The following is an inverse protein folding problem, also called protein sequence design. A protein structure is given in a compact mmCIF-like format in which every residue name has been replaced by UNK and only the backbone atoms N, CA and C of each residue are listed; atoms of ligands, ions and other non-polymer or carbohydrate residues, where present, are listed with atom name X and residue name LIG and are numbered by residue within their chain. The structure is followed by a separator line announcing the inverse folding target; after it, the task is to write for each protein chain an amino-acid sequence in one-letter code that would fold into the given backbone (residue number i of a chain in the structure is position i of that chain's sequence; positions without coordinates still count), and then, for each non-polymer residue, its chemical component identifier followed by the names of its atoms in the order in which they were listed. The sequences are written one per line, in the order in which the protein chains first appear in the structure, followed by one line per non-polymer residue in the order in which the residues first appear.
data_IF_805338215931
#
_entry.id   IF_805338215931
#
_cell.length_a   1.000
_cell.length_b   1.000
_cell.length_c   1.000
_cell.angle_alpha   90.00
_cell.angle_beta   90.00
_cell.angle_gamma   90.00
#
_symmetry.space_group_name_H-M   'P 1'
#
loop_
_entity.id
_entity.type
_entity.pdbx_description
1 polymer ?
#
# COMPACT_ATOMS: atom_id res chain seq x y z
N UNK A 1 -57.00 -40.66 -0.11
CA UNK A 1 -58.21 -39.81 0.33
C UNK A 1 -57.21 -38.61 0.10
N UNK A 2 -57.08 -36.91 -0.77
CA UNK A 2 -57.95 -37.06 -1.68
C UNK A 2 -58.13 -35.60 -0.70
N UNK A 3 -58.22 -34.70 -0.98
CA UNK A 3 -58.06 -32.93 -1.01
C UNK A 3 -57.20 -32.30 -2.06
N UNK A 4 -57.73 -32.31 -3.56
CA UNK A 4 -57.62 -31.27 -4.62
C UNK A 4 -58.09 -29.97 -4.30
N UNK A 5 -57.70 -28.84 -5.02
CA UNK A 5 -57.98 -27.57 -5.37
C UNK A 5 -58.12 -26.46 -4.87
N UNK A 6 -57.81 -25.19 -5.36
CA UNK A 6 -58.21 -24.50 -6.45
C UNK A 6 -57.32 -23.55 -6.60
N UNK A 7 -56.79 -23.26 -7.82
CA UNK A 7 -56.22 -21.87 -8.30
C UNK A 7 -57.49 -20.81 -8.39
N UNK A 8 -57.10 -19.54 -8.08
CA UNK A 8 -57.71 -18.33 -8.80
C UNK A 8 -56.75 -17.73 -8.75
N UNK A 9 -56.08 -16.53 -9.72
CA UNK A 9 -56.83 -16.09 -10.97
C UNK A 9 -57.02 -14.54 -10.56
N UNK A 10 -55.99 -13.32 -10.67
CA UNK A 10 -56.89 -12.30 -10.97
C UNK A 10 -55.24 -11.38 -11.03
N UNK A 11 -55.02 -11.08 -12.36
CA UNK A 11 -55.47 -10.61 -13.85
C UNK A 11 -55.73 -8.88 -13.63
N UNK A 12 -54.50 -8.23 -13.93
CA UNK A 12 -54.76 -7.85 -15.21
C UNK A 12 -55.88 -6.55 -14.56
N UNK A 13 -55.18 -4.89 -14.48
CA UNK A 13 -55.46 -3.75 -15.48
C UNK A 13 -53.95 -2.74 -14.58
N UNK A 14 -53.96 -1.81 -15.27
CA UNK A 14 -53.08 -0.76 -15.32
C UNK A 14 -51.84 -0.23 -16.23
N UNK A 15 -52.00 -0.79 -17.54
CA UNK A 15 -51.25 -0.41 -18.41
C UNK A 15 -52.15 0.58 -19.56
N UNK A 16 -52.75 1.54 -19.61
CA UNK A 16 -52.89 2.48 -20.75
C UNK A 16 -53.58 4.37 -20.15
N UNK A 17 -52.87 4.91 -20.30
CA UNK A 17 -53.02 6.24 -20.10
C UNK A 17 -51.68 7.09 -19.99
N UNK A 18 -50.52 6.75 -20.61
CA UNK A 18 -49.62 7.97 -21.37
C UNK A 18 -49.21 8.14 -22.68
N UNK A 19 -50.14 8.25 -23.90
CA UNK A 19 -50.18 8.00 -25.24
C UNK A 19 -51.33 9.55 -25.53
N UNK A 20 -52.03 10.33 -25.53
CA UNK A 20 -52.67 11.66 -26.08
C UNK A 20 -52.29 12.54 -25.53
N UNK A 21 -50.78 13.35 -26.24
CA UNK A 21 -50.57 14.62 -25.34
C UNK A 21 -49.86 15.68 -26.76
N UNK A 22 -49.78 14.61 -28.01
CA UNK A 22 -48.55 15.06 -29.18
C UNK A 22 -49.10 14.91 -30.66
N UNK A 23 -50.50 15.62 -30.46
CA UNK A 23 -50.90 15.79 -32.30
C UNK A 23 -51.26 17.06 -32.08
N UNK A 24 -51.21 18.29 -31.77
CA UNK A 24 -52.00 19.58 -31.93
C UNK A 24 -50.97 20.65 -31.82
N UNK A 25 -50.03 20.66 -32.32
CA UNK A 25 -49.37 22.13 -32.98
C UNK A 25 -48.56 21.96 -34.35
N UNK A 26 -48.91 21.52 -35.59
CA UNK A 26 -48.58 21.40 -36.74
C UNK A 26 -49.46 22.32 -37.84
N UNK A 27 -50.15 23.38 -37.98
CA UNK A 27 -50.91 24.17 -39.00
C UNK A 27 -50.98 25.32 -38.84
N UNK A 28 -49.79 26.16 -38.70
CA UNK A 28 -49.75 27.79 -38.69
C UNK A 28 -48.46 28.44 -39.45
N UNK A 29 -48.12 28.22 -40.39
CA UNK A 29 -47.49 29.43 -41.26
C UNK A 29 -47.38 28.38 -42.48
N UNK A 30 -48.66 28.86 -43.56
CA UNK A 30 -48.16 28.92 -44.58
C UNK A 30 -49.05 30.17 -45.11
N UNK A 31 -48.50 31.28 -45.18
CA UNK A 31 -48.91 32.43 -46.61
C UNK A 31 -48.41 33.38 -45.82
N UNK A 32 -47.15 33.99 -46.41
CA UNK A 32 -47.23 35.15 -46.62
C UNK A 32 -46.18 35.50 -47.91
N UNK A 33 -46.87 35.99 -49.60
CA UNK A 33 -46.48 36.54 -50.48
C UNK A 33 -45.25 37.39 -50.34
N UNK A 34 -44.52 37.13 -51.47
CA UNK A 34 -43.57 37.65 -52.03
C UNK A 34 -43.22 39.30 -51.82
N UNK A 35 -42.67 40.04 -51.18
CA UNK A 35 -42.67 41.38 -51.38
C UNK A 35 -40.91 41.21 -51.63
N UNK A 36 -40.63 41.37 -52.83
CA UNK A 36 -39.01 41.61 -53.18
C UNK A 36 -38.70 43.48 -52.98
N UNK A 37 -37.74 43.53 -52.06
CA UNK A 37 -37.28 44.57 -51.42
C UNK A 37 -35.91 44.88 -51.63
N UNK A 38 -35.10 45.73 -52.46
CA UNK A 38 -34.03 45.76 -53.02
C UNK A 38 -33.24 46.05 -51.84
N UNK A 39 -32.48 44.89 -51.05
CA UNK A 39 -31.48 44.95 -50.21
C UNK A 39 -30.37 45.77 -50.83
N UNK A 40 -29.42 46.65 -50.51
CA UNK A 40 -28.64 47.60 -50.70
C UNK A 40 -27.41 46.54 -50.03
N UNK A 41 -26.27 45.80 -51.08
CA UNK A 41 -25.45 45.64 -50.87
C UNK A 41 -24.76 45.94 -49.58
N UNK A 42 -24.32 45.48 -48.67
CA UNK A 42 -23.57 46.24 -47.16
C UNK A 42 -21.89 44.88 -47.59
N UNK A 43 -20.88 45.52 -47.97
CA UNK A 43 -19.92 44.68 -47.94
C UNK A 43 -20.01 43.86 -46.51
N UNK A 44 -19.70 42.77 -46.85
CA UNK A 44 -19.36 41.40 -46.13
C UNK A 44 -17.81 41.70 -45.26
N UNK A 45 -18.43 41.87 -43.91
CA UNK A 45 -17.30 42.22 -42.80
C UNK A 45 -15.97 41.11 -42.89
N UNK A 46 -14.70 41.57 -43.65
CA UNK A 46 -13.73 40.49 -43.45
C UNK A 46 -13.47 39.24 -42.55
N UNK A 47 -13.93 38.05 -43.18
CA UNK A 47 -13.69 37.37 -41.53
C UNK A 47 -12.54 37.11 -41.25
N UNK A 48 -11.92 37.91 -39.93
CA UNK A 48 -10.69 37.10 -39.57
C UNK A 48 -11.19 35.39 -39.51
N UNK A 49 -10.55 34.44 -39.93
CA UNK A 49 -10.38 33.60 -40.52
C UNK A 49 -9.68 32.96 -38.30
N UNK A 50 -10.31 33.22 -37.58
CA UNK A 50 -10.25 32.12 -36.76
C UNK A 50 -9.58 31.10 -36.78
N UNK A 51 -8.36 30.61 -37.02
CA UNK A 51 -7.97 29.19 -37.38
C UNK A 51 -8.05 28.58 -36.08
N UNK A 52 -8.80 27.32 -36.05
CA UNK A 52 -9.63 26.69 -34.84
C UNK A 52 -7.67 25.75 -34.43
N UNK A 53 -8.18 25.89 -33.09
CA UNK A 53 -6.64 25.45 -32.99
C UNK A 53 -6.13 23.87 -33.17
N UNK A 54 -4.96 23.90 -33.55
CA UNK A 54 -5.11 22.67 -34.22
C UNK A 54 -5.31 21.64 -33.55
N UNK A 55 -6.08 20.71 -33.95
CA UNK A 55 -6.53 19.24 -33.14
C UNK A 55 -5.35 18.70 -31.99
N UNK A 56 -5.89 18.24 -31.03
CA UNK A 56 -4.73 17.17 -30.50
C UNK A 56 -4.11 16.21 -31.26
N UNK A 57 -2.78 15.81 -31.06
CA UNK A 57 -2.32 14.89 -31.83
C UNK A 57 -2.51 13.56 -30.36
N UNK A 58 -3.86 12.65 -30.88
CA UNK A 58 -4.52 11.92 -29.99
C UNK A 58 -3.37 10.72 -30.01
N UNK A 59 -2.51 10.51 -30.94
CA UNK A 59 -1.66 9.24 -31.04
C UNK A 59 -0.63 9.31 -30.36
N UNK A 60 0.30 11.01 -30.37
CA UNK A 60 1.64 11.15 -29.32
C UNK A 60 0.52 11.11 -27.90
N UNK A 61 -0.87 11.93 -27.69
CA UNK A 61 -0.76 11.54 -25.86
C UNK A 61 -1.22 10.30 -25.76
N UNK A 62 -1.69 9.51 -26.53
CA UNK A 62 -2.30 7.75 -26.07
C UNK A 62 -0.89 7.40 -25.92
N UNK A 63 0.64 7.56 -26.66
CA UNK A 63 1.75 6.82 -25.99
C UNK A 63 2.54 7.36 -25.38
N UNK A 64 2.62 8.82 -24.78
CA UNK A 64 3.18 9.40 -23.96
C UNK A 64 2.61 8.92 -22.63
N UNK A 65 0.96 8.26 -22.53
CA UNK A 65 0.17 8.14 -21.30
C UNK A 65 0.59 6.55 -21.13
N UNK A 66 0.67 6.16 -21.91
CA UNK A 66 0.79 4.40 -21.86
C UNK A 66 2.85 4.38 -21.53
N UNK A 67 3.31 5.42 -22.34
CA UNK A 67 4.79 5.25 -21.67
C UNK A 67 5.17 5.58 -20.34
N UNK A 68 4.04 5.99 -19.60
CA UNK A 68 4.39 6.24 -18.58
C UNK A 68 3.45 6.52 -17.01
N UNK A 69 2.70 5.06 -17.74
CA UNK A 69 1.56 4.61 -16.72
C UNK A 69 2.02 3.25 -16.22
N UNK A 70 1.84 3.01 -14.92
CA UNK A 70 2.26 1.84 -14.32
C UNK A 70 1.43 1.45 -13.41
N UNK A 71 1.39 -0.12 -13.27
CA UNK A 71 0.26 -0.72 -12.18
C UNK A 71 0.95 -1.11 -11.15
N UNK A 72 0.30 -1.03 -9.71
CA UNK A 72 0.37 -1.47 -8.61
C UNK A 72 -0.67 -2.32 -8.08
N UNK A 73 -0.37 -2.88 -8.07
CA UNK A 73 -1.06 -4.56 -7.13
C UNK A 73 -1.37 -4.19 -5.88
N UNK A 74 -2.30 -4.24 -4.74
CA UNK A 74 -2.45 -3.67 -3.65
C UNK A 74 -3.36 -4.76 -2.96
N UNK A 75 -4.36 -4.92 -2.43
CA UNK A 75 -5.46 -5.69 -1.31
C UNK A 75 -6.98 -5.36 -1.92
N UNK A 76 -7.73 -6.25 -0.72
CA UNK A 76 -8.83 -5.82 -1.02
C UNK A 76 -9.00 -4.39 -0.35
N UNK A 77 -10.44 -4.15 -0.15
CA UNK A 77 -10.20 -2.52 0.52
C UNK A 77 -10.38 -2.35 2.01
N UNK A 78 -10.44 -3.75 2.83
CA UNK A 78 -10.11 -3.44 4.29
C UNK A 78 -8.36 -3.52 4.33
N UNK A 79 -7.77 -4.23 3.42
CA UNK A 79 -6.27 -4.19 3.42
C UNK A 79 -5.69 -2.63 3.35
N UNK A 80 -4.34 -2.67 4.57
CA UNK A 80 -3.60 -1.21 4.26
C UNK A 80 -2.91 -1.13 2.73
N UNK A 81 -2.70 -2.15 2.26
CA UNK A 81 -2.18 -2.22 1.26
C UNK A 81 -2.99 -1.43 -0.27
N UNK A 82 -4.62 -1.40 0.07
CA UNK A 82 -4.92 -0.18 -0.51
C UNK A 82 -4.98 1.02 -0.49
N UNK A 83 -4.95 1.81 1.12
CA UNK A 83 -4.51 2.75 1.50
C UNK A 83 -3.07 3.37 0.95
N UNK A 84 -1.90 2.65 1.16
CA UNK A 84 -0.80 2.62 0.70
C UNK A 84 -0.87 3.15 -0.74
N UNK A 85 -1.47 2.20 -1.90
CA UNK A 85 -1.65 2.82 -2.72
C UNK A 85 -2.19 3.76 -3.88
N UNK A 86 -3.21 4.16 -2.79
CA UNK A 86 -4.09 5.10 -3.20
C UNK A 86 -2.91 6.72 -2.84
N UNK A 87 -2.48 6.58 -1.55
CA UNK A 87 -1.23 7.66 -0.68
C UNK A 87 -0.39 7.96 -2.30
N UNK A 88 -0.05 6.93 -2.54
CA UNK A 88 1.25 7.06 -3.44
C UNK A 88 0.67 7.39 -5.00
N UNK A 89 -0.54 6.78 -5.14
CA UNK A 89 -1.31 7.54 -6.54
C UNK A 89 -1.59 9.38 -6.44
N UNK A 90 -2.21 9.06 -5.41
CA UNK A 90 -2.44 11.04 -4.99
C UNK A 90 -0.98 11.89 -5.28
N UNK A 91 0.02 11.38 -4.27
CA UNK A 91 1.44 12.20 -4.03
C UNK A 91 2.47 11.95 -5.52
N UNK A 92 2.11 11.04 -5.96
CA UNK A 92 3.05 10.56 -7.04
C UNK A 92 2.53 11.54 -8.69
N UNK A 93 1.25 11.38 -8.46
CA UNK A 93 0.72 11.15 -10.04
C UNK A 93 1.46 12.70 -10.66
N UNK A 94 1.63 13.00 -11.82
CA UNK A 94 1.77 14.11 -12.34
C UNK A 94 1.64 14.38 -14.07
N UNK A 95 0.29 14.47 -14.44
CA UNK A 95 -0.12 14.37 -14.95
C UNK A 95 0.25 13.33 -16.54
N UNK A 96 0.54 13.54 -17.71
CA UNK A 96 1.10 12.55 -18.37
C UNK A 96 2.62 11.62 -17.63
N UNK A 97 3.10 12.57 -17.14
CA UNK A 97 4.52 12.19 -16.68
C UNK A 97 4.75 11.07 -15.74
N UNK A 98 4.03 11.00 -15.10
CA UNK A 98 3.58 9.87 -14.50
C UNK A 98 2.53 9.63 -13.86
N UNK A 99 1.73 8.19 -14.12
CA UNK A 99 0.95 8.09 -13.65
C UNK A 99 0.84 6.21 -12.85
N UNK A 100 0.25 6.65 -11.75
CA UNK A 100 0.36 5.59 -10.72
C UNK A 100 -1.21 4.97 -10.92
N UNK A 101 -1.38 3.61 -11.25
CA UNK A 101 -3.05 2.71 -11.32
C UNK A 101 -2.60 1.49 -10.23
N UNK A 102 -3.22 2.44 -9.01
CA UNK A 102 -3.78 0.91 -7.56
C UNK A 102 -5.01 0.35 -8.67
N UNK A 103 -4.25 -1.20 -8.55
CA UNK A 103 -4.99 -2.58 -8.73
C UNK A 103 -5.21 -3.09 -7.49
N UNK A 104 -6.84 -3.42 -7.54
CA UNK A 104 -7.20 -4.37 -6.31
C UNK A 104 -6.79 -5.40 -6.80
N UNK A 105 -6.41 -6.45 -5.63
CA UNK A 105 -6.02 -7.91 -5.43
C UNK A 105 -6.41 -8.57 -4.32
N UNK A 106 -6.43 -9.72 -4.34
CA UNK A 106 -7.36 -10.43 -2.27
C UNK A 106 -5.73 -10.25 -1.36
N UNK A 107 -4.49 -9.79 -2.16
CA UNK A 107 -3.38 -9.64 -1.18
C UNK A 107 -1.70 -9.65 -1.26
N UNK A 108 -1.56 -9.60 -0.24
CA UNK A 108 0.53 -10.04 -0.38
C UNK A 108 0.80 -11.29 -1.37
N UNK A 109 -0.13 -12.01 -1.03
CA UNK A 109 0.25 -13.26 -1.52
C UNK A 109 -0.08 -13.59 -2.62
N UNK A 110 -1.23 -13.07 -3.45
CA UNK A 110 -1.67 -13.20 -5.03
C UNK A 110 -0.62 -12.16 -5.67
N UNK A 111 -0.36 -10.36 -4.68
CA UNK A 111 0.56 -9.40 -5.26
C UNK A 111 2.03 -10.84 -6.02
N UNK A 112 2.49 -11.30 -5.11
CA UNK A 112 3.61 -11.99 -5.60
C UNK A 112 3.53 -12.52 -6.85
N UNK A 113 2.69 -13.35 -7.28
CA UNK A 113 2.06 -14.17 -8.40
C UNK A 113 2.11 -13.11 -9.36
N UNK A 114 1.34 -11.74 -9.53
CA UNK A 114 0.74 -11.25 -10.63
C UNK A 114 1.89 -10.33 -10.51
N UNK A 115 2.74 -9.84 -9.57
CA UNK A 115 4.16 -9.07 -10.50
C UNK A 115 4.96 -9.80 -11.02
N UNK A 116 5.47 -11.35 -10.34
CA UNK A 116 5.77 -12.18 -11.22
C UNK A 116 5.26 -12.76 -12.37
N UNK A 117 4.05 -12.90 -13.05
CA UNK A 117 3.72 -13.28 -14.23
C UNK A 117 2.63 -12.94 -14.58
N UNK A 118 2.27 -12.08 -13.93
CA UNK A 118 0.96 -11.39 -14.76
C UNK A 118 1.48 -10.05 -15.45
N UNK A 119 1.25 -10.41 -17.17
CA UNK A 119 1.32 -8.99 -17.88
C UNK A 119 0.57 -7.94 -17.60
N UNK A 120 1.34 -6.01 -17.24
CA UNK A 120 0.95 -5.55 -17.43
C UNK A 120 0.71 -4.89 -15.64
N UNK A 121 1.51 -5.86 -14.99
CA UNK A 121 1.73 -5.33 -13.26
C UNK A 121 3.21 -5.03 -13.31
N UNK A 122 3.43 -3.91 -12.80
CA UNK A 122 4.45 -3.42 -12.35
C UNK A 122 5.16 -3.56 -11.21
N UNK A 123 4.58 -3.10 -10.42
CA UNK A 123 4.52 -3.14 -9.16
C UNK A 123 3.49 -3.65 -8.03
N UNK A 124 4.17 -3.96 -6.41
CA UNK A 124 3.06 -4.75 -5.43
C UNK A 124 3.35 -4.74 -4.49
N UNK A 125 2.44 -4.96 -3.23
CA UNK A 125 2.72 -4.95 -1.70
C UNK A 125 2.99 -6.19 -1.05
N UNK A 126 4.10 -6.73 -0.69
CA UNK A 126 3.93 -7.69 0.09
C UNK A 126 4.41 -8.03 1.30
N UNK A 127 4.97 -9.00 2.15
CA UNK A 127 5.38 -9.29 3.42
C UNK A 127 6.65 -9.76 3.73
N UNK A 128 7.58 -9.44 3.88
CA UNK A 128 8.60 -10.44 3.78
C UNK A 128 8.89 -11.65 4.18
N UNK A 129 7.97 -12.36 4.94
CA UNK A 129 7.64 -14.00 5.33
C UNK A 129 6.84 -14.07 3.94
N UNK A 130 6.04 -13.86 3.01
CA UNK A 130 5.45 -14.49 2.29
C UNK A 130 6.64 -14.54 0.82
N UNK A 131 7.29 -13.70 0.80
CA UNK A 131 8.69 -13.74 -0.03
C UNK A 131 9.50 -15.23 0.58
N UNK A 132 10.09 -15.04 1.55
CA UNK A 132 10.93 -16.57 2.62
C UNK A 132 9.85 -17.72 2.09
N UNK A 133 8.70 -17.52 2.27
CA UNK A 133 7.72 -18.94 1.81
C UNK A 133 8.15 -19.13 0.33
N UNK A 134 7.70 -18.03 -0.61
CA UNK A 134 7.66 -18.88 -1.64
C UNK A 134 9.21 -18.70 -2.76
N UNK A 135 10.03 -18.65 -1.75
CA UNK A 135 11.70 -19.09 -1.67
C UNK A 135 11.66 -20.86 -1.49
N UNK A 136 11.36 -20.69 0.03
CA UNK A 136 11.61 -22.25 0.80
C UNK A 136 10.74 -23.01 -0.32
N UNK A 137 9.86 -22.71 -0.85
CA UNK A 137 8.37 -23.64 -1.75
C UNK A 137 8.81 -23.92 -3.05
N UNK A 138 9.89 -23.06 -3.62
CA UNK A 138 10.01 -23.24 -4.88
C UNK A 138 9.13 -23.31 -6.00
N UNK A 139 7.54 -22.74 -5.13
CA UNK A 139 6.31 -23.14 -6.22
C UNK A 139 6.08 -21.64 -7.36
N UNK A 140 6.73 -20.63 -6.76
CA UNK A 140 6.64 -19.55 -7.89
C UNK A 140 8.60 -19.67 -8.69
N UNK A 141 9.43 -20.82 -8.90
CA UNK A 141 10.50 -21.00 -9.61
C UNK A 141 11.18 -20.31 -8.46
N UNK A 142 13.07 -19.95 -9.92
CA UNK A 142 13.33 -18.55 -8.62
C UNK A 142 12.77 -17.56 -8.15
N UNK A 143 13.08 -16.76 -7.13
CA UNK A 143 12.56 -15.02 -7.13
C UNK A 143 13.54 -14.53 -7.00
N UNK A 144 14.86 -14.87 -6.60
CA UNK A 144 16.02 -13.68 -6.07
C UNK A 144 16.19 -12.65 -7.03
N UNK A 145 16.35 -13.68 -8.13
CA UNK A 145 16.67 -12.70 -9.30
C UNK A 145 15.66 -12.03 -10.23
N UNK A 146 14.40 -12.52 -10.12
CA UNK A 146 13.20 -12.23 -10.57
C UNK A 146 12.57 -11.23 -10.17
N UNK A 147 12.83 -10.74 -8.84
CA UNK A 147 11.98 -9.62 -8.04
C UNK A 147 12.94 -9.06 -7.10
N UNK A 148 13.08 -7.34 -6.96
CA UNK A 148 13.26 -6.72 -6.61
C UNK A 148 12.17 -5.95 -5.05
N UNK A 149 13.54 -5.88 -4.12
CA UNK A 149 12.00 -4.41 -3.15
C UNK A 149 12.85 -2.89 -3.99
N UNK A 150 11.87 -2.64 -4.01
CA UNK A 150 11.84 -0.64 -3.75
C UNK A 150 12.34 -0.15 -2.15
N UNK A 151 11.26 -1.16 -1.31
CA UNK A 151 11.69 -0.11 0.16
C UNK A 151 10.64 -0.87 0.93
N UNK A 152 11.13 -0.72 2.75
CA UNK A 152 10.29 -1.46 3.49
C UNK A 152 9.31 -0.24 4.02
N UNK A 153 8.38 -0.52 4.11
CA UNK A 153 7.26 0.33 4.67
C UNK A 153 7.22 0.07 5.86
N UNK A 154 6.82 -0.65 6.92
CA UNK A 154 6.70 -1.05 8.13
C UNK A 154 6.57 -2.40 8.68
N UNK A 155 7.10 -2.13 9.75
CA UNK A 155 6.96 -3.55 10.50
C UNK A 155 5.47 -3.72 10.66
N UNK A 156 5.07 -4.90 10.47
CA UNK A 156 3.77 -5.61 10.54
C UNK A 156 3.49 -6.50 11.67
N UNK A 157 3.35 -6.10 12.86
CA UNK A 157 3.30 -6.81 14.14
C UNK A 157 2.07 -7.69 14.22
N UNK A 158 1.98 -9.01 14.47
CA UNK A 158 1.17 -10.16 14.96
C UNK A 158 0.07 -9.83 15.95
N UNK A 159 -0.95 -9.39 15.75
CA UNK A 159 -1.81 -9.39 16.89
C UNK A 159 -2.61 -10.66 16.97
N UNK A 160 -2.87 -11.48 17.82
CA UNK A 160 -3.61 -12.24 18.26
C UNK A 160 -4.44 -12.13 19.33
N UNK A 161 -5.57 -11.91 18.66
CA UNK A 161 -6.83 -11.40 19.44
C UNK A 161 -7.52 -12.35 20.54
N UNK A 162 -7.73 -13.00 21.66
CA UNK A 162 -8.49 -13.76 21.73
C UNK A 162 -9.59 -13.44 23.73
N UNK A 163 -10.55 -14.42 23.94
CA UNK A 163 -11.02 -13.62 25.10
C UNK A 163 -10.29 -13.80 26.49
N UNK A 164 -10.98 -13.38 27.28
CA UNK A 164 -9.52 -12.78 29.00
C UNK A 164 -9.47 -14.20 28.97
N UNK A 165 -10.21 -15.48 29.03
CA UNK A 165 -10.46 -16.80 29.55
C UNK A 165 -9.43 -17.37 28.83
N UNK A 166 -9.06 -17.63 27.61
CA UNK A 166 -8.45 -17.96 26.93
C UNK A 166 -6.91 -16.68 27.37
N UNK A 167 -5.76 -17.86 27.86
CA UNK A 167 -4.37 -17.38 28.59
C UNK A 167 -3.20 -17.77 27.64
N UNK A 168 -3.16 -18.65 27.06
CA UNK A 168 -2.00 -19.52 26.43
C UNK A 168 -2.74 -19.77 24.93
N UNK A 169 -1.13 -19.87 24.05
CA UNK A 169 -1.53 -20.40 22.56
C UNK A 169 -2.15 -21.99 22.43
N UNK A 170 -1.51 -22.37 23.77
CA UNK A 170 -1.84 -24.52 23.50
C UNK A 170 -3.35 -24.61 24.17
N UNK A 171 -3.99 -23.65 24.23
CA UNK A 171 -5.33 -23.38 24.80
C UNK A 171 -6.37 -23.23 23.55
N UNK A 172 -5.61 -23.13 22.40
CA UNK A 172 -6.23 -22.75 21.10
C UNK A 172 -6.37 -24.39 19.76
N UNK A 173 -5.74 -24.82 20.68
CA UNK A 173 -5.23 -26.59 20.18
C UNK A 173 -6.65 -27.16 20.19
N UNK A 174 -7.15 -27.24 18.65
CA UNK A 174 -8.71 -28.12 17.82
C UNK A 174 -9.61 -26.93 17.95
N UNK A 175 -9.25 -25.67 18.41
CA UNK A 175 -10.43 -24.58 18.18
C UNK A 175 -10.54 -23.69 17.12
N UNK A 176 -11.26 -23.12 16.64
CA UNK A 176 -11.72 -22.51 15.49
C UNK A 176 -10.71 -21.23 15.74
N UNK A 177 -9.92 -20.58 14.85
CA UNK A 177 -8.86 -19.47 14.76
C UNK A 177 -9.46 -18.71 13.51
N UNK A 178 -9.30 -17.59 13.65
CA UNK A 178 -9.98 -16.52 12.72
C UNK A 178 -8.28 -15.92 11.60
N UNK A 179 -7.63 -17.07 10.23
CA UNK A 179 -6.95 -16.48 10.08
C UNK A 179 -7.06 -15.36 8.96
N UNK A 180 -8.16 -14.32 9.35
CA UNK A 180 -8.47 -12.83 8.38
C UNK A 180 -9.25 -13.76 6.85
N UNK A 181 -9.04 -12.66 5.70
CA UNK A 181 -9.68 -13.05 4.43
C UNK A 181 -8.65 -13.93 3.66
N UNK A 182 -9.62 -15.22 3.04
CA UNK A 182 -8.40 -16.13 2.46
C UNK A 182 -7.64 -15.58 1.08
N UNK A 183 -6.18 -16.08 0.78
CA UNK A 183 -5.73 -15.19 -0.08
C UNK A 183 -4.36 -14.08 0.50
N UNK A 184 -5.26 -13.74 1.91
CA UNK A 184 -4.68 -12.69 2.56
C UNK A 184 -3.16 -12.95 3.19
N UNK A 185 -2.45 -11.96 3.05
CA UNK A 185 -1.01 -11.96 3.80
C UNK A 185 -0.75 -12.47 5.24
N UNK A 186 -1.99 -11.79 5.86
CA UNK A 186 -2.39 -12.43 7.38
C UNK A 186 -3.17 -14.15 7.03
N UNK A 187 -3.18 -14.57 6.80
CA UNK A 187 -4.00 -16.06 6.40
C UNK A 187 -2.83 -16.89 6.30
N UNK A 188 -1.56 -16.36 4.98
CA UNK A 188 -0.55 -17.18 5.23
C UNK A 188 0.45 -17.08 6.33
N UNK A 189 0.50 -15.65 7.33
CA UNK A 189 1.38 -15.93 8.08
C UNK A 189 0.93 -16.38 9.44
N UNK A 190 -0.48 -17.07 9.68
CA UNK A 190 -1.33 -17.43 10.68
C UNK A 190 -0.86 -18.92 10.43
N UNK A 191 -0.48 -19.14 9.27
CA UNK A 191 -0.61 -21.16 8.96
C UNK A 191 1.00 -21.28 9.20
N UNK A 192 1.83 -20.22 8.59
CA UNK A 192 3.40 -20.21 9.31
C UNK A 192 3.34 -20.60 10.94
N UNK A 193 2.74 -19.66 11.15
CA UNK A 193 2.81 -19.37 12.61
C UNK A 193 2.70 -20.63 13.39
N UNK A 194 1.35 -20.99 13.39
CA UNK A 194 0.59 -22.63 13.92
C UNK A 194 1.41 -23.42 13.45
N UNK A 195 2.07 -23.36 12.26
CA UNK A 195 2.68 -25.04 11.85
C UNK A 195 3.93 -24.87 12.60
N UNK A 196 4.94 -23.69 12.54
CA UNK A 196 6.19 -23.52 13.13
C UNK A 196 5.67 -23.67 14.63
N UNK A 197 5.03 -23.56 14.96
CA UNK A 197 4.58 -23.79 16.88
C UNK A 197 3.72 -24.77 17.15
N UNK A 198 3.54 -25.75 16.45
CA UNK A 198 3.07 -27.07 16.19
C UNK A 198 1.81 -27.25 17.17
N UNK A 199 1.18 -26.18 16.67
CA UNK A 199 -0.32 -26.28 17.22
C UNK A 199 -1.11 -26.07 16.18
N UNK A 200 -2.34 -27.42 16.09
CA UNK A 200 -3.03 -27.92 15.26
C UNK A 200 -4.51 -26.87 15.58
N UNK A 201 -5.12 -26.19 14.38
CA UNK A 201 -6.46 -25.11 15.11
C UNK A 201 -7.18 -25.56 13.20
N UNK A 202 -8.78 -25.27 13.85
CA UNK A 202 -10.07 -25.49 12.66
C UNK A 202 -9.34 -23.96 12.24
N UNK A 203 -9.11 -23.85 11.27
CA UNK A 203 -8.85 -22.60 10.42
C UNK A 203 -10.38 -21.94 9.67
N UNK A 204 -10.80 -20.78 10.16
CA UNK A 204 -11.48 -20.00 9.46
C UNK A 204 -10.89 -18.53 9.16
N UNK A 205 -11.88 -18.11 7.92
CA UNK A 205 -11.57 -17.15 7.28
C UNK A 205 -12.99 -16.19 6.84
N UNK A 206 -12.35 -14.86 7.74
CA UNK A 206 -13.19 -13.63 7.97
C UNK A 206 -12.91 -12.42 8.13
N UNK A 207 -13.36 -11.63 7.28
CA UNK A 207 -12.74 -10.21 7.38
C UNK A 207 -12.54 -9.63 8.60
N UNK A 208 -11.51 -8.59 9.14
CA UNK A 208 -12.03 -8.20 10.70
C UNK A 208 -13.33 -8.00 11.44
N UNK A 209 -14.15 -7.22 10.60
CA UNK A 209 -15.52 -7.18 11.63
C UNK A 209 -16.26 -8.27 11.99
N UNK A 210 -16.32 -9.24 11.10
CA UNK A 210 -16.74 -10.17 11.00
C UNK A 210 -16.37 -11.06 12.04
N UNK A 211 -15.07 -11.45 12.16
CA UNK A 211 -14.27 -11.87 13.26
C UNK A 211 -14.70 -11.40 14.78
N UNK A 212 -14.31 -10.50 14.87
CA UNK A 212 -14.75 -9.70 16.15
C UNK A 212 -15.76 -10.02 16.45
N UNK A 213 -17.37 -10.45 15.76
CA UNK A 213 -18.36 -10.32 15.77
C UNK A 213 -18.78 -11.82 17.22
N UNK A 214 -17.82 -12.47 15.89
CA UNK A 214 -17.57 -14.12 16.40
C UNK A 214 -17.02 -14.13 17.58
N UNK A 215 -15.79 -13.71 18.26
CA UNK A 215 -15.12 -13.74 18.61
C UNK A 215 -16.06 -13.31 20.05
N UNK A 216 -16.40 -12.39 20.00
CA UNK A 216 -17.47 -11.64 21.00
C UNK A 216 -18.92 -12.91 21.39
N UNK A 217 -19.70 -13.38 20.57
CA UNK A 217 -20.31 -14.79 20.77
C UNK A 217 -19.58 -15.52 20.61
N UNK A 218 -17.88 -16.63 21.28
CA UNK A 218 -17.76 -17.22 21.10
C UNK A 218 -17.43 -18.54 19.94
N UNK A 219 -18.34 -18.19 19.11
CA UNK A 219 -17.79 -18.68 17.93
C UNK A 219 -16.68 -18.98 17.49
N UNK A 220 -15.99 -17.90 17.29
CA UNK A 220 -14.06 -18.87 17.19
C UNK A 220 -13.50 -18.18 18.72
N UNK A 221 -12.65 -19.11 18.82
CA UNK A 221 -11.35 -18.51 19.75
C UNK A 221 -10.37 -17.20 19.86
N UNK A 222 -10.48 -17.43 18.63
CA UNK A 222 -8.84 -15.76 18.28
C UNK A 222 -9.45 -15.57 17.23
N UNK A 223 -8.54 -14.61 17.06
CA UNK A 223 -8.55 -13.99 15.30
C UNK A 223 -7.11 -13.37 15.73
N UNK A 224 -6.53 -13.58 14.02
CA UNK A 224 -5.01 -13.02 13.95
C UNK A 224 -5.04 -11.82 12.99
N UNK A 225 -4.25 -10.83 13.34
CA UNK A 225 -4.45 -9.37 11.97
C UNK A 225 -3.03 -8.92 12.70
N UNK A 226 -2.04 -8.64 11.51
CA UNK A 226 -1.10 -8.76 10.93
C UNK A 226 -0.95 -7.39 10.69
N UNK A 227 -0.40 -6.83 11.26
CA UNK A 227 -0.81 -4.74 10.60
C UNK A 227 0.50 -4.09 11.60
N UNK A 228 1.03 -3.11 10.83
CA UNK A 228 1.42 -2.26 11.83
C UNK A 228 0.51 -1.75 13.36
N UNK A 229 1.62 -1.13 14.57
CA UNK A 229 1.23 -0.54 15.63
C UNK A 229 0.77 0.58 15.45
N UNK A 230 -0.17 1.44 16.02
CA UNK A 230 -2.08 0.36 16.76
C UNK A 230 -2.61 0.19 15.23
N UNK A 231 -3.04 -1.58 15.74
CA UNK A 231 -3.84 -1.11 14.56
C UNK A 231 -5.42 -0.80 14.57
N UNK A 232 -5.88 -0.06 13.82
CA UNK A 232 -6.97 0.51 13.91
C UNK A 232 -8.07 -0.63 14.17
N UNK A 233 -7.91 -2.18 13.79
CA UNK A 233 -9.28 -2.80 14.40
C UNK A 233 -9.36 -3.21 15.69
N UNK A 234 -8.03 -2.99 16.05
CA UNK A 234 -7.72 -3.37 17.74
C UNK A 234 -7.67 -2.63 18.24
N UNK A 235 -7.97 -1.28 17.83
CA UNK A 235 -7.88 0.12 19.27
C UNK A 235 -9.10 0.36 19.78
N UNK A 236 -9.94 -0.38 19.11
CA UNK A 236 -11.31 0.12 19.70
C UNK A 236 -11.55 -0.52 20.97
N UNK A 237 -10.98 -1.89 20.96
CA UNK A 237 -11.14 -3.04 21.98
C UNK A 237 -10.71 -2.97 23.32
N UNK A 238 -11.29 -3.19 24.53
CA UNK A 238 -11.25 -2.85 25.94
C UNK A 238 -10.84 -4.80 26.43
N UNK A 239 -10.32 -4.24 27.45
CA UNK A 239 -9.93 -5.39 28.10
C UNK A 239 -11.07 -5.46 29.12
N UNK A 240 -11.78 -5.08 29.58
CA UNK A 240 -12.99 -4.66 30.22
C UNK A 240 -14.08 -5.34 29.78
N UNK A 241 -14.09 -5.34 28.47
CA UNK A 241 -15.03 -6.27 27.91
C UNK A 241 -14.47 -7.71 26.79
N UNK A 242 -13.73 -8.32 28.16
CA UNK A 242 -13.12 -9.14 28.11
C UNK A 242 -12.83 -9.76 27.16
N UNK A 243 -11.67 -9.08 25.88
CA UNK A 243 -10.78 -9.45 25.09
C UNK A 243 -9.24 -9.43 25.66
N UNK A 244 -8.39 -9.69 24.93
CA UNK A 244 -6.82 -9.35 25.27
C UNK A 244 -6.37 -9.83 24.27
N UNK A 245 -4.93 -9.64 23.90
CA UNK A 245 -3.87 -10.01 23.19
C UNK A 245 -3.08 -10.63 24.01
N UNK A 246 -2.83 -12.27 23.15
CA UNK A 246 -2.02 -13.51 23.69
C UNK A 246 -0.57 -12.97 22.78
N UNK A 247 0.83 -13.58 23.95
CA UNK A 247 2.15 -13.06 22.95
C UNK A 247 2.07 -14.34 21.98
N UNK A 248 2.96 -14.08 21.07
CA UNK A 248 3.80 -15.01 19.40
C UNK A 248 4.88 -14.88 20.33
N UNK A 249 5.53 -15.89 20.39
CA UNK A 249 6.54 -16.27 20.86
C UNK A 249 7.80 -16.66 19.20
N UNK A 250 8.72 -15.53 19.44
CA UNK A 250 10.11 -15.93 18.55
C UNK A 250 10.68 -17.00 18.65
N UNK A 251 10.01 -17.72 18.19
CA UNK A 251 10.39 -19.18 18.31
C UNK A 251 11.25 -19.36 17.74
N UNK A 252 12.31 -20.75 17.68
CA UNK A 252 13.25 -20.84 16.47
C UNK A 252 13.00 -21.37 15.09
N UNK A 253 12.01 -21.98 14.76
CA UNK A 253 11.18 -22.13 13.14
C UNK A 253 10.58 -20.89 12.94
N UNK A 254 10.59 -19.54 13.23
CA UNK A 254 9.95 -18.42 12.86
C UNK A 254 11.29 -17.31 12.39
N UNK A 255 12.29 -17.88 13.31
CA UNK A 255 13.05 -16.49 12.93
C UNK A 255 14.06 -16.25 11.65
N UNK A 256 13.55 -17.07 10.74
CA UNK A 256 14.36 -16.78 9.15
C UNK A 256 13.21 -15.81 8.94
N UNK A 257 11.85 -15.84 9.02
CA UNK A 257 11.17 -14.73 8.06
C UNK A 257 10.14 -13.72 9.50
N UNK A 258 10.80 -13.74 10.60
CA UNK A 258 10.32 -12.74 11.37
C UNK A 258 11.08 -12.26 12.36
N UNK A 259 10.72 -10.79 12.85
CA UNK A 259 11.57 -10.16 13.61
C UNK A 259 10.95 -10.16 14.91
N UNK A 260 11.31 -10.22 16.37
CA UNK A 260 10.84 -10.11 17.31
C UNK A 260 9.82 -8.71 17.33
N UNK A 261 9.04 -8.79 18.10
CA UNK A 261 8.78 -6.99 18.21
C UNK A 261 7.87 -7.20 19.62
N UNK A 262 7.18 -6.13 20.24
CA UNK A 262 6.51 -6.10 21.18
C UNK A 262 5.19 -5.19 21.63
N UNK A 263 3.91 -5.37 21.97
CA UNK A 263 3.03 -5.11 21.81
C UNK A 263 3.19 -4.19 23.46
N UNK A 264 2.32 -2.70 23.30
CA UNK A 264 2.47 -1.54 24.80
C UNK A 264 1.61 -1.04 24.75
N UNK A 265 1.33 -0.63 26.49
CA UNK A 265 0.53 0.42 26.78
C UNK A 265 0.07 1.75 25.92
N UNK A 266 1.46 1.73 25.15
CA UNK A 266 1.64 2.86 24.35
C UNK A 266 0.28 2.97 22.88
N UNK A 267 0.84 1.35 22.40
CA UNK A 267 0.11 1.17 21.29
C UNK A 267 -1.67 0.69 21.47
N UNK A 268 -2.13 -0.02 22.45
CA UNK A 268 -3.39 -0.50 23.26
C UNK A 268 -3.68 -0.07 24.41
N UNK A 269 -3.94 1.15 24.85
CA UNK A 269 -3.77 1.36 26.31
C UNK A 269 -5.00 1.15 27.12
N UNK A 270 -6.38 0.47 26.10
CA UNK A 270 -7.31 -0.33 26.59
C UNK A 270 -7.14 -1.75 26.96
N UNK A 271 -6.13 -2.58 26.02
CA UNK A 271 -6.20 -4.09 26.36
C UNK A 271 -4.65 -4.27 27.13
N UNK A 272 -3.75 -3.18 27.18
CA UNK A 272 -2.48 -3.40 27.87
C UNK A 272 -2.23 -2.73 29.12
N UNK A 273 -2.16 -2.84 30.17
CA UNK A 273 -2.28 -2.02 31.34
C UNK A 273 -0.64 -1.27 30.93
N UNK A 274 -0.66 -0.35 32.37
CA UNK A 274 0.37 0.56 32.13
C UNK A 274 1.87 -0.05 32.73
N UNK A 275 2.59 -0.05 32.27
CA UNK A 275 4.22 -1.03 32.20
C UNK A 275 4.18 -2.20 32.01
N UNK A 276 2.84 -2.81 31.37
CA UNK A 276 2.86 -4.36 30.94
C UNK A 276 3.20 -4.12 29.22
N UNK A 277 3.38 -5.69 28.90
CA UNK A 277 3.97 -5.83 27.39
C UNK A 277 3.33 -6.89 27.00
N UNK A 278 3.04 -7.24 25.63
CA UNK A 278 2.75 -8.23 25.12
C UNK A 278 3.55 -8.65 24.25
N UNK A 279 4.36 -9.69 24.05
CA UNK A 279 5.51 -10.12 22.80
C UNK A 279 4.74 -10.74 22.03
N UNK A 280 5.19 -10.46 21.11
CA UNK A 280 5.08 -11.00 19.49
C UNK A 280 6.12 -10.66 18.38
N UNK A 281 5.74 -11.25 17.37
CA UNK A 281 6.51 -11.14 16.22
C UNK A 281 6.30 -10.17 14.69
N UNK A 282 6.82 -9.93 13.94
CA UNK A 282 6.57 -8.84 13.34
C UNK A 282 7.19 -8.93 11.74
N UNK A 283 6.34 -9.09 10.62
CA UNK A 283 7.05 -8.92 9.51
C UNK A 283 7.21 -7.71 8.40
N UNK A 284 8.01 -7.72 7.70
CA UNK A 284 7.92 -6.40 6.94
C UNK A 284 7.50 -6.36 6.02
N UNK A 285 6.33 -5.11 5.72
CA UNK A 285 5.78 -4.98 4.61
C UNK A 285 6.73 -3.64 3.57
N UNK A 286 6.34 -4.08 2.31
CA UNK A 286 7.45 -3.93 1.24
C UNK A 286 6.74 -3.42 -0.15
N UNK A 287 6.77 -2.75 -0.74
CA UNK A 287 6.99 -2.18 -1.77
C UNK A 287 8.06 -3.36 -2.90
N UNK A 288 7.42 -3.82 -3.84
CA UNK A 288 8.26 -4.48 -4.43
C UNK A 288 8.23 -4.61 -6.32
N UNK A 289 8.47 -4.89 -6.84
CA UNK A 289 9.11 -4.79 -8.51
C UNK A 289 9.15 -6.69 -9.28
N UNK A 290 9.02 -6.20 -10.34
CA UNK A 290 10.02 -7.59 -11.16
C UNK A 290 11.47 -6.75 -11.60
N UNK A 291 12.41 -7.91 -11.36
CA UNK A 291 13.62 -6.96 -11.86
C UNK A 291 13.75 -6.91 -12.91
N UNK A 292 13.33 -5.95 -13.94
CA UNK A 292 13.31 -5.61 -15.52
C UNK A 292 14.90 -5.11 -15.53
N UNK A 293 15.16 -5.70 -17.09
CA UNK A 293 16.46 -5.68 -17.20
C UNK A 293 16.80 -3.89 -17.69
N UNK A 294 17.53 -3.16 -17.12
CA UNK A 294 17.88 -1.70 -17.50
C UNK A 294 17.82 -1.19 -19.00
N UNK A 295 17.60 -1.67 -19.95
CA UNK A 295 17.47 -0.97 -21.21
C UNK A 295 15.83 -1.56 -21.85
N UNK A 296 14.83 -1.35 -20.71
CA UNK A 296 13.57 -1.69 -20.56
C UNK A 296 12.85 -0.99 -20.64
N UNK A 297 11.81 -0.94 -21.24
CA UNK A 297 10.54 0.35 -20.81
C UNK A 297 9.73 0.15 -19.46
N UNK A 298 9.88 -0.95 -19.14
CA UNK A 298 9.26 -1.57 -17.97
C UNK A 298 10.16 -0.92 -16.76
N UNK A 299 11.71 -1.07 -16.78
CA UNK A 299 12.45 -0.51 -16.11
C UNK A 299 12.61 0.71 -15.79
N UNK A 300 12.03 1.70 -17.14
CA UNK A 300 12.42 3.18 -17.25
C UNK A 300 11.47 3.75 -16.49
N UNK A 301 10.05 3.22 -16.61
CA UNK A 301 8.64 3.16 -16.20
C UNK A 301 9.06 3.05 -14.09
N UNK A 302 9.66 1.92 -13.72
CA UNK A 302 9.56 1.47 -12.22
C UNK A 302 11.18 2.60 -12.19
N UNK A 303 12.30 3.30 -12.34
CA UNK A 303 13.15 3.59 -12.10
C UNK A 303 12.72 5.33 -11.97
N UNK A 304 11.42 5.73 -12.63
CA UNK A 304 11.11 7.03 -13.05
C UNK A 304 10.08 7.23 -11.66
N UNK A 305 9.57 5.88 -11.34
CA UNK A 305 8.41 5.92 -9.95
C UNK A 305 9.40 6.00 -8.71
N UNK A 306 10.36 5.51 -8.91
CA UNK A 306 11.47 5.22 -7.65
C UNK A 306 11.81 6.61 -7.38
N UNK A 307 12.61 7.33 -8.34
CA UNK A 307 12.39 8.75 -8.25
C UNK A 307 11.86 9.87 -8.09
N UNK A 308 10.55 10.03 -8.31
CA UNK A 308 9.42 10.52 -7.74
C UNK A 308 9.15 10.29 -6.35
N UNK A 309 9.17 8.78 -6.07
CA UNK A 309 8.82 8.28 -4.65
C UNK A 309 10.01 9.11 -3.76
N UNK A 310 11.00 8.93 -3.72
CA UNK A 310 12.27 9.60 -3.20
C UNK A 310 12.30 10.60 -3.15
N UNK A 311 12.12 11.81 -4.07
CA UNK A 311 11.94 13.12 -4.12
C UNK A 311 10.51 13.53 -3.05
N UNK A 312 9.52 12.86 -3.41
CA UNK A 312 8.33 13.35 -2.64
C UNK A 312 7.90 12.19 -1.49
N UNK A 313 8.70 12.22 -1.05
CA UNK A 313 8.74 10.87 0.33
C UNK A 313 8.12 11.47 1.43
N UNK A 314 8.44 12.16 1.82
CA UNK A 314 8.35 13.31 2.97
C UNK A 314 6.79 14.04 2.92
N UNK A 315 5.72 13.91 1.10
CA UNK A 315 4.85 14.07 1.35
C UNK A 315 4.04 13.31 1.73
N UNK A 316 4.35 11.52 1.77
CA UNK A 316 3.75 10.64 2.04
C UNK A 316 3.01 10.48 3.85
N UNK A 317 4.85 11.05 4.36
CA UNK A 317 4.73 11.56 5.52
C UNK A 317 3.66 12.47 6.22
N UNK A 318 2.90 13.09 5.24
CA UNK A 318 1.83 14.77 6.02
C UNK A 318 0.63 13.90 5.89
N UNK A 319 -0.23 14.34 6.84
CA UNK A 319 -1.20 14.19 6.94
C UNK A 319 -2.27 14.82 5.42
N UNK A 320 -3.12 13.90 5.12
CA UNK A 320 -4.04 13.32 5.32
C UNK A 320 -3.60 11.69 5.17
N UNK A 321 -2.21 11.42 4.86
CA UNK A 321 -1.83 10.22 4.59
C UNK A 321 -2.19 9.40 5.47
N UNK A 322 -1.86 7.62 4.88
CA UNK A 322 -1.93 6.90 6.08
C UNK A 322 -0.37 7.10 7.16
N UNK A 323 -0.69 7.19 8.38
CA UNK A 323 0.32 7.43 9.15
C UNK A 323 1.91 6.40 9.28
N UNK A 324 0.90 5.01 9.02
CA UNK A 324 2.34 4.15 8.73
C UNK A 324 3.67 4.24 8.33
N UNK A 325 3.31 5.72 6.75
CA UNK A 325 4.33 6.28 6.06
C UNK A 325 5.53 6.67 6.85
N UNK A 326 5.36 7.47 8.42
CA UNK A 326 6.21 7.82 9.04
C UNK A 326 7.19 7.24 9.95
N UNK A 327 6.92 5.45 9.73
CA UNK A 327 7.50 4.65 9.73
C UNK A 327 8.54 3.86 8.90
N UNK A 328 7.92 4.57 7.84
CA UNK A 328 8.94 3.54 6.82
C UNK A 328 10.54 4.88 6.27
N UNK A 329 10.76 3.01 6.13
CA UNK A 329 12.62 4.35 5.84
C UNK A 329 13.56 3.84 4.53
N UNK A 330 13.56 4.12 3.69
CA UNK A 330 13.74 4.26 2.31
C UNK A 330 14.98 3.25 2.28
N UNK A 331 16.18 3.35 3.09
CA UNK A 331 17.57 2.92 3.51
C UNK A 331 17.66 1.70 4.11
N UNK A 332 16.59 1.04 4.92
CA UNK A 332 16.12 0.18 5.49
C UNK A 332 16.01 -1.24 4.48
N UNK A 333 17.23 -2.12 5.21
CA UNK A 333 17.79 -3.23 4.31
C UNK A 333 16.76 -4.44 4.25
N UNK A 334 16.93 -5.33 3.91
CA UNK A 334 16.02 -6.98 3.31
C UNK A 334 17.06 -7.73 3.62
N UNK A 335 17.41 -8.25 4.35
CA UNK A 335 18.11 -9.67 4.44
C UNK A 335 17.80 -10.36 3.41
N UNK A 336 19.12 -11.43 2.63
CA UNK A 336 18.61 -12.12 1.53
C UNK A 336 17.83 -11.80 0.00
N UNK A 337 17.59 -10.31 0.25
CA UNK A 337 16.41 -9.82 -1.11
C UNK A 337 17.81 -8.62 -1.87
N UNK A 338 17.12 -8.61 -2.90
CA UNK A 338 17.94 -7.27 -3.59
C UNK A 338 17.20 -6.71 -3.83
N UNK A 339 17.60 -5.26 -3.43
CA UNK A 339 16.53 -3.69 -3.84
C UNK A 339 16.81 -3.18 -5.58
N UNK A 340 16.11 -3.04 -5.62
CA UNK A 340 15.97 -2.60 -7.22
C UNK A 340 17.09 -1.23 -7.36
N UNK A 341 17.57 -1.72 -8.63
CA UNK A 341 18.98 -0.99 -8.58
C UNK A 341 18.94 0.42 -8.83
N UNK A 342 18.13 1.11 -9.34
CA UNK A 342 17.60 2.59 -9.42
C UNK A 342 17.36 3.30 -8.27
N UNK A 343 16.84 2.68 -7.34
CA UNK A 343 16.49 2.85 -5.59
C UNK A 343 18.22 2.94 -4.73
N UNK A 344 18.73 2.08 -5.02
CA UNK A 344 20.02 1.87 -4.52
C UNK A 344 21.06 3.16 -5.06
N UNK A 345 21.23 3.31 -5.69
CA UNK A 345 22.03 4.06 -6.81
C UNK A 345 21.89 5.57 -6.12
N UNK A 346 19.92 5.75 -6.04
CA UNK A 346 19.84 7.43 -5.42
C UNK A 346 19.84 6.79 -3.80
N UNK A 347 20.10 6.10 -2.97
CA UNK A 347 20.53 6.28 -1.72
C UNK A 347 21.75 6.28 -1.89
N UNK A 348 22.89 5.74 -2.39
CA UNK A 348 24.42 6.07 -2.59
C UNK A 348 24.62 7.47 -2.91
N UNK A 349 23.90 8.15 -3.66
CA UNK A 349 23.96 9.24 -4.05
C UNK A 349 23.55 10.34 -2.87
N UNK A 350 22.70 10.42 -2.46
CA UNK A 350 22.28 10.93 -1.07
C UNK A 350 23.30 10.97 -0.06
N UNK A 351 23.65 9.78 0.21
CA UNK A 351 24.72 9.01 1.26
C UNK A 351 26.24 10.09 0.77
N UNK A 352 26.36 10.26 0.06
CA UNK A 352 27.56 10.66 -0.96
C UNK A 352 27.75 12.27 -0.85
N UNK A 353 26.57 12.96 -1.06
CA UNK A 353 25.83 14.24 -0.88
C UNK A 353 25.95 14.92 0.43
N UNK A 354 25.69 13.88 1.50
CA UNK A 354 24.94 14.13 3.15
C UNK A 354 27.00 14.19 2.96
N UNK A 355 27.82 13.29 2.99
CA UNK A 355 29.02 13.53 3.76
C UNK A 355 29.73 14.39 3.37
N UNK A 356 29.74 14.79 1.95
CA UNK A 356 30.02 16.09 1.40
C UNK A 356 30.17 17.29 1.82
N UNK A 357 28.51 17.44 2.13
CA UNK A 357 27.77 18.81 2.90
C UNK A 357 28.48 18.65 4.37
N UNK A 358 28.67 17.47 4.89
CA UNK A 358 29.10 17.13 6.23
C UNK A 358 30.70 17.71 6.79
N UNK A 359 31.22 17.44 5.63
CA UNK A 359 32.97 17.58 4.90
C UNK A 359 32.82 19.10 5.41
N UNK A 360 32.21 19.69 4.48
CA UNK A 360 32.12 21.66 4.33
C UNK A 360 31.74 21.79 5.18
N UNK A 361 31.10 21.46 6.48
CA UNK A 361 30.39 22.16 7.87
C UNK A 361 31.56 21.70 8.41
N UNK A 362 32.36 20.14 8.18
CA UNK A 362 33.59 20.19 9.10
C UNK A 362 34.62 21.24 9.11
N UNK A 363 35.25 21.44 7.46
CA UNK A 363 35.62 22.62 7.40
C UNK A 363 36.12 23.78 7.74
N UNK A 364 34.40 24.22 7.43
CA UNK A 364 33.97 25.36 8.23
C UNK A 364 34.25 25.57 9.57
N UNK A 365 33.86 24.20 10.89
CA UNK A 365 34.55 24.62 11.94
C UNK A 365 35.44 24.27 12.32
N UNK A 366 36.65 23.76 11.36
CA UNK A 366 37.78 24.41 11.60
C UNK A 366 38.87 25.25 11.19
N UNK A 367 38.54 25.97 10.05
CA UNK A 367 38.89 26.99 9.61
C UNK A 367 39.18 27.87 10.88
N UNK A 368 38.73 28.39 11.84
CA UNK A 368 38.77 29.66 12.91
C UNK A 368 39.72 28.86 13.25
N UNK A 369 40.48 27.95 13.22
CA UNK A 369 41.17 26.89 14.46
C UNK A 369 42.27 25.91 13.63
N UNK A 370 42.96 26.52 12.70
CA UNK A 370 43.43 25.78 11.55
C UNK A 370 44.78 26.12 12.13
N UNK A 371 45.26 27.46 13.06
CA UNK A 371 47.01 27.17 13.41
C UNK A 371 46.99 25.86 14.41
N UNK A 372 46.04 25.28 14.92
CA UNK A 372 45.93 24.37 15.93
C UNK A 372 45.51 23.03 15.39
N UNK A 373 45.58 22.67 14.19
CA UNK A 373 44.87 21.76 13.70
C UNK A 373 45.96 20.46 13.14
N UNK A 374 45.42 18.70 13.48
CA UNK A 374 46.61 18.02 13.01
C UNK A 374 47.03 18.05 11.70
N UNK A 375 48.55 17.95 11.45
CA UNK A 375 49.35 18.34 10.12
C UNK A 375 48.84 17.26 9.09
N UNK A 376 49.07 15.91 9.68
CA UNK A 376 48.42 14.80 8.80
C UNK A 376 46.81 14.39 8.54
N UNK A 377 46.84 13.74 7.21
CA UNK A 377 45.49 13.26 7.02
C UNK A 377 44.57 12.55 7.75
N UNK A 378 45.41 11.38 8.36
CA UNK A 378 44.66 10.71 8.95
C UNK A 378 44.14 11.45 10.35
N UNK A 379 44.92 11.92 10.74
CA UNK A 379 44.49 13.18 12.07
C UNK A 379 43.10 13.63 12.08
N UNK A 380 43.25 14.22 10.54
CA UNK A 380 41.87 14.94 10.52
C UNK A 380 40.60 14.01 10.01
N UNK A 381 40.93 12.81 9.22
CA UNK A 381 39.92 12.02 9.36
C UNK A 381 39.88 11.64 10.87
N UNK A 382 39.94 11.29 11.61
CA UNK A 382 39.94 11.64 12.89
C UNK A 382 39.44 11.96 14.02
N UNK A 383 39.34 13.32 13.27
CA UNK A 383 38.46 14.47 14.27
C UNK A 383 37.41 14.82 13.08
N UNK A 384 37.48 14.11 12.04
CA UNK A 384 35.91 13.87 11.43
C UNK A 384 35.40 13.46 12.22
N UNK A 385 35.71 11.60 12.36
CA UNK A 385 34.93 10.71 12.43
C UNK A 385 34.71 11.03 14.65
N UNK A 386 35.15 11.86 15.18
CA UNK A 386 35.17 12.62 16.13
C UNK A 386 33.79 13.72 16.09
N UNK A 387 33.93 14.19 15.08
CA UNK A 387 32.45 15.36 15.16
C UNK A 387 31.69 14.73 14.74
N UNK A 388 31.52 13.40 14.00
CA UNK A 388 30.48 13.03 13.47
C UNK A 388 29.53 11.73 14.33
N UNK A 389 30.69 11.31 15.59
CA UNK A 389 30.39 11.28 16.64
C UNK A 389 29.21 12.14 17.74
N UNK A 390 29.83 13.30 17.76
CA UNK A 390 29.61 14.69 18.61
C UNK A 390 28.20 15.38 17.98
N UNK A 391 27.80 15.10 17.01
CA UNK A 391 26.83 15.17 15.97
C UNK A 391 25.73 13.84 16.10
N UNK A 392 25.52 13.05 16.34
CA UNK A 392 24.85 11.83 16.89
C UNK A 392 24.27 11.85 18.22
N UNK A 393 25.54 12.22 19.06
CA UNK A 393 24.97 12.57 20.59
C UNK A 393 24.48 13.69 20.90
N UNK A 394 23.78 14.23 19.83
CA UNK A 394 23.71 15.85 20.18
C UNK A 394 22.40 16.33 18.64
N UNK A 395 21.75 14.68 18.69
CA UNK A 395 20.03 15.29 17.78
C UNK A 395 19.43 16.51 17.94
N UNK A 396 20.03 17.38 17.64
CA UNK A 396 18.96 18.42 17.60
C UNK A 396 19.40 19.60 18.62
N UNK A 397 20.11 20.63 18.28
CA UNK A 397 20.28 22.08 19.11
C UNK A 397 19.62 22.95 17.54
#
# INVERSE_FOLDING_TARGET
MDGRLRLRSAARCGVAAVLCGLIAFGNLIFNRTAQAEQAIARPAPKGSSTSLPPRPDLRAITERMNANTLTLVTGNPSLIFTAYGSDLAAVLNDGDELRVLPVMSQGAVQNVRDVRFLRGIDLGFTVSNILGHYRRSGELGDLEDKLVYIMKISNDEIHLVTRSDITSLEQLRGHKVNFNSKGSGTQMTARDIFTGLNIDVDEVNLGPADAFDKLAKREISATIITSGKPAGAIAQLKASEGYRLLPVPFAKSLRDDYLPSTLTNEDYPNLIANGETVETIAASSLLFAYNWPKNTDRYRRVDKFVKALFAKFTELQKPPRNPHWRQANLAATLPGWKRFEGAEELLASYREQTLAGMREQFEQFIGPRANKLPATEQERNQLFNDFLRWRQERPNR
#
